data_IF_397302369643
#
_entry.id   IF_397302369643
#
_cell.length_a   1.000
_cell.length_b   1.000
_cell.length_c   1.000
_cell.angle_alpha   90.00
_cell.angle_beta   90.00
_cell.angle_gamma   90.00
#
_symmetry.space_group_name_H-M   'P 1'
#
loop_
_entity.id
_entity.type
_entity.pdbx_description
1 polymer ?
#
# COMPACT_ATOMS: atom_id res chain seq x y z
N UNK A 1 9.70 11.87 -4.01
CA UNK A 1 9.32 11.66 -2.94
C UNK A 1 8.67 10.24 -3.23
N UNK A 2 7.32 9.83 -3.80
CA UNK A 2 6.94 8.56 -3.82
C UNK A 2 7.81 6.97 -4.41
N UNK A 3 9.20 7.50 -5.16
CA UNK A 3 10.22 6.58 -5.45
C UNK A 3 11.54 6.33 -4.37
N UNK A 4 10.73 6.82 -3.44
CA UNK A 4 11.89 6.49 -2.18
C UNK A 4 11.23 6.63 -0.90
N UNK A 5 10.33 5.71 -0.85
CA UNK A 5 9.07 5.03 -0.34
C UNK A 5 9.41 6.20 1.27
N UNK A 6 9.56 7.82 1.13
CA UNK A 6 9.30 8.38 1.90
C UNK A 6 10.25 8.56 3.01
N UNK A 7 11.40 7.87 2.42
CA UNK A 7 12.70 7.57 3.37
C UNK A 7 13.28 8.90 3.36
N UNK A 8 13.39 9.66 2.50
CA UNK A 8 13.92 11.00 2.36
C UNK A 8 12.61 11.90 3.11
N UNK A 9 12.06 11.74 3.62
CA UNK A 9 10.91 12.91 4.47
C UNK A 9 10.26 12.90 3.17
N UNK A 10 9.73 14.45 3.37
CA UNK A 10 9.24 15.40 2.65
C UNK A 10 9.53 16.63 2.28
N UNK A 11 10.48 17.34 2.72
CA UNK A 11 11.58 18.35 2.36
C UNK A 11 12.46 18.59 3.03
N UNK A 12 13.41 19.84 2.67
CA UNK A 12 14.33 19.68 3.50
C UNK A 12 14.82 19.97 5.00
N UNK A 13 13.62 20.16 5.79
CA UNK A 13 13.23 20.34 7.08
C UNK A 13 13.19 18.83 7.68
N UNK A 14 12.07 18.30 6.94
CA UNK A 14 11.43 17.14 7.60
C UNK A 14 11.93 15.70 6.16
N UNK A 15 13.07 15.31 6.38
CA UNK A 15 14.06 14.53 5.74
C UNK A 15 14.37 13.20 5.87
N UNK A 16 13.97 13.31 7.29
CA UNK A 16 14.25 11.77 7.87
C UNK A 16 12.84 10.79 7.65
N UNK A 17 12.69 9.24 8.01
CA UNK A 17 11.75 9.06 8.67
C UNK A 17 11.19 9.62 9.98
N UNK A 18 12.09 9.71 10.85
CA UNK A 18 12.27 10.18 12.11
C UNK A 18 11.44 10.99 12.27
N UNK A 19 11.89 12.34 11.68
CA UNK A 19 10.91 13.79 11.89
C UNK A 19 9.75 13.91 10.83
N UNK A 20 9.72 12.83 9.70
CA UNK A 20 8.02 13.06 9.66
C UNK A 20 7.15 12.04 10.25
N UNK A 21 7.79 11.44 10.78
CA UNK A 21 7.05 10.21 12.03
C UNK A 21 6.96 11.27 12.81
N UNK A 22 7.57 12.52 13.63
CA UNK A 22 7.30 13.11 14.50
C UNK A 22 6.45 14.50 14.47
N UNK A 23 6.59 14.68 13.09
CA UNK A 23 5.77 15.82 12.35
C UNK A 23 4.30 15.35 12.37
N UNK A 24 3.98 14.07 11.79
CA UNK A 24 2.66 13.55 11.96
C UNK A 24 2.33 13.61 12.80
N UNK A 25 2.66 13.04 13.74
CA UNK A 25 2.25 12.72 15.22
C UNK A 25 1.81 14.49 15.91
N UNK A 26 2.39 15.39 15.53
CA UNK A 26 1.84 16.37 15.80
C UNK A 26 0.93 16.92 15.25
N UNK A 27 0.71 17.05 13.91
CA UNK A 27 -0.34 16.74 13.03
C UNK A 27 -1.74 16.30 13.10
N UNK A 28 -1.70 15.20 13.77
CA UNK A 28 -2.74 14.20 13.96
C UNK A 28 -3.22 14.36 14.93
N UNK A 29 -2.60 14.98 16.15
CA UNK A 29 -2.73 14.91 18.27
C UNK A 29 -4.54 14.71 18.14
N UNK A 30 -4.74 14.13 18.96
CA UNK A 30 -6.35 13.88 18.98
C UNK A 30 -7.21 13.70 17.99
N UNK A 31 -6.50 13.07 16.69
CA UNK A 31 -7.50 12.45 15.85
C UNK A 31 -7.39 11.04 15.66
N UNK A 32 -7.92 10.65 15.52
CA UNK A 32 -8.06 8.89 14.90
C UNK A 32 -7.80 8.69 13.55
N UNK A 33 -6.14 8.21 13.25
CA UNK A 33 -5.83 8.14 12.52
C UNK A 33 -6.06 7.05 11.72
N UNK A 34 -6.64 7.02 10.25
CA UNK A 34 -6.75 5.95 9.34
C UNK A 34 -5.31 6.01 8.03
N UNK A 35 -4.89 5.38 7.80
CA UNK A 35 -3.41 5.23 6.84
C UNK A 35 -3.65 4.54 5.68
N UNK A 36 -3.41 4.85 4.71
CA UNK A 36 -3.70 4.72 3.02
C UNK A 36 -2.33 5.00 1.96
N UNK A 37 -2.57 3.73 1.59
CA UNK A 37 -1.27 3.82 0.25
C UNK A 37 -1.43 2.67 -0.36
N UNK A 38 -0.75 2.82 -1.45
CA UNK A 38 -0.60 1.77 -2.99
C UNK A 38 0.78 1.96 -3.01
N UNK A 39 1.40 0.42 -3.35
CA UNK A 39 2.95 0.21 -4.05
C UNK A 39 3.67 1.22 -2.64
N UNK A 40 4.59 1.99 -2.72
CA UNK A 40 5.82 2.70 -2.91
C UNK A 40 4.73 3.87 -1.21
N UNK A 41 3.89 4.01 -1.56
CA UNK A 41 2.57 4.44 -0.79
C UNK A 41 2.28 4.00 0.46
N UNK A 42 2.10 2.08 -0.14
CA UNK A 42 1.18 1.86 0.97
C UNK A 42 2.54 0.88 2.00
N UNK A 43 3.98 1.36 1.41
CA UNK A 43 4.97 0.75 2.46
C UNK A 43 4.62 2.00 3.80
N UNK A 44 5.03 3.15 3.08
CA UNK A 44 4.63 4.43 3.93
C UNK A 44 3.64 4.27 4.88
N UNK A 45 2.42 4.06 4.63
CA UNK A 45 1.28 3.50 5.29
C UNK A 45 1.39 2.68 6.57
N UNK A 46 1.99 1.42 5.87
CA UNK A 46 1.84 0.46 6.83
C UNK A 46 3.00 1.04 8.13
N UNK A 47 4.02 1.63 8.10
CA UNK A 47 5.96 1.98 8.45
C UNK A 47 4.99 2.94 9.71
N UNK A 48 4.49 4.18 8.82
CA UNK A 48 4.08 5.33 9.46
C UNK A 48 2.97 5.03 10.49
N UNK A 49 2.25 4.73 10.02
CA UNK A 49 0.73 4.14 10.53
C UNK A 49 0.95 3.16 11.96
N UNK A 50 1.64 1.78 11.86
CA UNK A 50 2.33 1.67 13.04
C UNK A 50 3.16 2.04 13.96
N UNK A 51 4.39 3.18 13.68
CA UNK A 51 5.01 4.03 14.23
C UNK A 51 3.79 4.65 15.53
N UNK A 52 2.59 5.21 14.14
CA UNK A 52 1.74 6.51 14.85
C UNK A 52 0.58 5.59 16.19
N UNK A 53 0.38 4.33 15.81
CA UNK A 53 -0.67 3.38 16.45
C UNK A 53 -1.54 3.99 15.80
N UNK A 54 -1.61 3.91 14.62
CA UNK A 54 -3.04 4.34 13.75
C UNK A 54 -4.23 3.49 13.80
N UNK A 55 -5.67 3.45 13.63
CA UNK A 55 -6.89 2.98 14.07
C UNK A 55 -6.75 2.23 12.90
N UNK A 56 -6.15 2.12 11.98
CA UNK A 56 -6.06 1.50 10.64
C UNK A 56 -5.16 1.37 9.94
N UNK A 57 -4.94 0.73 8.96
CA UNK A 57 -4.14 0.99 7.43
C UNK A 57 -4.86 0.18 6.78
N UNK A 58 -4.93 1.01 5.66
CA UNK A 58 -5.25 0.54 3.95
C UNK A 58 -4.18 0.33 3.16
N UNK A 59 -3.55 -1.14 3.20
CA UNK A 59 -2.48 -0.94 2.04
C UNK A 59 -2.93 -2.04 1.17
N UNK A 60 -2.60 -1.00 -0.25
CA UNK A 60 -2.44 -1.80 -1.85
C UNK A 60 -1.03 -2.16 -2.24
N UNK A 61 -0.95 -3.30 -2.50
CA UNK A 61 -0.09 -4.31 -2.61
C UNK A 61 1.45 -3.54 -1.93
N UNK A 62 1.72 -3.39 -0.78
CA UNK A 62 3.01 -2.95 -0.35
C UNK A 62 3.80 -3.45 -0.61
N UNK A 63 5.06 -2.87 -0.49
CA UNK A 63 6.45 -3.52 -0.32
C UNK A 63 6.85 -3.96 1.17
N UNK A 64 6.84 -4.72 1.59
CA UNK A 64 7.48 -4.78 2.92
C UNK A 64 9.16 -4.76 3.44
N UNK A 65 9.70 -5.10 2.05
CA UNK A 65 10.91 -5.14 1.82
C UNK A 65 11.44 -4.56 0.60
N UNK A 66 12.37 -4.14 0.58
CA UNK A 66 12.80 -3.57 -0.66
C UNK A 66 14.36 -3.26 -0.75
N UNK A 67 15.14 -3.91 0.22
CA UNK A 67 16.62 -4.07 -0.49
C UNK A 67 16.86 -5.07 -1.44
N UNK A 68 15.58 -6.17 -1.89
CA UNK A 68 15.81 -6.73 -3.42
C UNK A 68 15.85 -5.98 -4.62
N UNK A 69 15.08 -4.94 -4.56
CA UNK A 69 14.85 -3.97 -5.44
C UNK A 69 15.88 -3.25 -5.41
N UNK A 70 16.32 -2.31 -5.07
CA UNK A 70 17.52 -1.65 -4.24
C UNK A 70 18.81 -2.20 -4.77
N UNK A 71 18.86 -3.61 -4.59
CA UNK A 71 20.04 -4.15 -5.32
C UNK A 71 19.88 -4.98 -6.64
N UNK A 72 18.76 -4.69 -7.47
CA UNK A 72 18.58 -5.09 -8.83
C UNK A 72 18.35 -3.66 -9.28
N UNK A 73 18.61 -2.30 -8.44
CA UNK A 73 18.46 -1.21 -9.29
C UNK A 73 19.68 -0.70 -9.70
N UNK A 74 20.25 -0.37 -10.77
CA UNK A 74 20.87 0.47 -11.53
C UNK A 74 20.57 2.45 -11.91
N UNK A 75 21.71 2.53 -11.50
CA UNK A 75 21.51 4.30 -11.62
C UNK A 75 20.70 4.70 -13.17
N UNK A 76 20.64 4.45 -13.80
CA UNK A 76 20.56 4.99 -15.05
C UNK A 76 19.28 4.54 -15.30
N UNK A 77 19.23 3.44 -14.85
CA UNK A 77 17.77 2.89 -15.22
C UNK A 77 16.72 3.63 -13.82
N UNK A 78 17.12 3.76 -12.58
CA UNK A 78 15.89 4.32 -11.29
C UNK A 78 16.99 4.64 -10.88
N UNK A 79 17.49 6.05 -10.97
CA UNK A 79 18.41 7.05 -10.22
C UNK A 79 17.44 7.44 -8.34
N UNK A 80 16.39 7.65 -8.72
CA UNK A 80 15.88 7.52 -7.38
C UNK A 80 16.19 6.72 -6.12
N UNK A 81 16.10 5.74 -6.76
CA UNK A 81 15.77 4.33 -5.90
C UNK A 81 17.57 3.85 -5.55
N UNK A 82 18.20 4.45 -6.75
CA UNK A 82 19.61 4.17 -6.24
C UNK A 82 20.70 5.09 -5.29
N UNK A 83 19.68 6.18 -5.00
CA UNK A 83 20.34 7.28 -4.40
C UNK A 83 20.02 6.50 -2.94
N UNK A 84 18.72 5.86 -2.74
CA UNK A 84 18.66 5.31 -1.04
C UNK A 84 19.76 4.23 -0.40
N UNK A 85 20.59 3.84 -1.25
CA UNK A 85 21.96 2.71 -1.28
C UNK A 85 22.93 3.60 -0.68
N UNK A 86 22.64 5.15 -0.66
CA UNK A 86 23.77 5.91 0.00
C UNK A 86 23.36 6.60 1.43
N UNK A 87 21.91 6.16 1.53
CA UNK A 87 21.26 6.96 2.43
C UNK A 87 21.46 5.83 4.10
N UNK A 88 21.43 6.58 5.20
CA UNK A 88 21.41 6.27 6.36
C UNK A 88 20.12 5.64 7.29
N UNK A 89 18.79 5.27 5.86
CA UNK A 89 17.86 4.55 6.08
C UNK A 89 17.49 3.14 6.23
N UNK A 90 19.07 2.61 5.95
CA UNK A 90 18.39 1.06 6.04
C UNK A 90 17.88 -0.30 7.28
N UNK A 91 17.58 0.05 8.00
CA UNK A 91 16.89 -0.03 9.21
C UNK A 91 15.24 -0.14 8.66
N UNK A 92 15.18 0.69 7.66
CA UNK A 92 13.62 0.91 7.21
C UNK A 92 13.35 0.04 6.45
N UNK A 93 14.16 -0.48 5.39
CA UNK A 93 14.58 -1.31 4.30
C UNK A 93 13.84 -2.25 4.29
N UNK A 94 13.45 -3.46 5.64
CA UNK A 94 12.53 -3.89 5.71
C UNK A 94 11.54 -3.24 6.96
N UNK A 95 10.15 -3.17 7.05
CA UNK A 95 9.62 -2.85 7.91
C UNK A 95 8.77 -4.04 8.61
N UNK A 96 9.06 -4.94 8.67
CA UNK A 96 8.23 -6.05 9.08
C UNK A 96 8.91 -5.63 10.62
N UNK A 97 9.84 -5.59 11.25
CA UNK A 97 10.17 -5.00 13.01
C UNK A 97 9.18 -3.83 13.40
N UNK A 98 8.55 -2.95 12.79
CA UNK A 98 7.99 -1.99 12.69
C UNK A 98 6.57 -2.22 12.28
N UNK A 99 5.94 -3.05 12.45
CA UNK A 99 4.46 -3.85 12.20
C UNK A 99 4.13 -4.05 13.79
N UNK A 100 3.04 -3.15 14.08
CA UNK A 100 2.66 -2.78 15.39
C UNK A 100 1.22 -3.71 15.56
N UNK A 101 1.13 -4.83 16.29
CA UNK A 101 -0.12 -5.88 16.40
C UNK A 101 -1.47 -5.04 17.03
N UNK A 102 -1.17 -3.58 17.49
CA UNK A 102 -2.43 -3.01 18.19
C UNK A 102 -3.00 -2.44 16.58
N UNK A 103 -2.84 -2.10 15.37
CA UNK A 103 -2.50 -1.67 14.39
C UNK A 103 -3.65 -2.65 13.57
N UNK A 104 -4.83 -2.22 13.18
CA UNK A 104 -5.39 -3.01 12.00
C UNK A 104 -4.90 -2.90 10.69
N UNK A 105 -4.47 -3.62 10.77
CA UNK A 105 -3.86 -3.69 8.55
C UNK A 105 -4.59 -4.89 7.99
N UNK A 106 -5.57 -3.89 6.79
CA UNK A 106 -5.70 -4.74 5.74
C UNK A 106 -5.13 -4.57 4.67
N UNK A 107 -4.38 -5.51 4.03
CA UNK A 107 -3.31 -5.78 3.37
C UNK A 107 -3.85 -6.49 1.95
N UNK A 108 -4.35 -5.69 0.77
CA UNK A 108 -4.79 -6.16 -0.05
C UNK A 108 -3.58 -6.60 -1.42
N UNK A 109 -3.94 -7.24 -2.25
CA UNK A 109 -2.70 -8.24 -2.98
C UNK A 109 -3.14 -8.52 -4.11
N UNK A 110 -2.07 -8.77 -5.39
CA UNK A 110 -2.47 -9.26 -6.30
C UNK A 110 -1.92 -10.71 -6.04
N UNK A 111 -2.15 -11.78 -6.71
CA UNK A 111 -1.68 -13.14 -6.26
C UNK A 111 -1.14 -13.79 -7.43
N UNK A 112 -1.21 -13.05 -8.55
CA UNK A 112 -0.71 -13.59 -10.00
C UNK A 112 0.42 -12.19 -10.44
N UNK A 113 0.86 -11.14 -9.53
CA UNK A 113 2.05 -10.58 -9.62
C UNK A 113 2.77 -11.48 -8.60
N UNK A 114 4.08 -11.78 -9.56
CA UNK A 114 5.40 -12.37 -8.73
C UNK A 114 5.54 -11.73 -7.55
N UNK A 115 6.16 -10.47 -8.17
CA UNK A 115 6.77 -9.17 -7.09
C UNK A 115 5.89 -9.05 -5.66
N UNK A 116 4.09 -9.00 -6.12
CA UNK A 116 3.38 -9.21 -4.93
C UNK A 116 3.16 -10.35 -4.20
N UNK A 117 3.34 -11.09 -4.43
CA UNK A 117 3.83 -12.59 -3.87
C UNK A 117 4.56 -12.93 -3.46
N UNK A 118 5.77 -12.26 -3.89
CA UNK A 118 7.28 -11.87 -2.75
C UNK A 118 6.55 -11.04 -1.71
N UNK A 119 6.66 -10.29 -1.57
CA UNK A 119 6.26 -9.21 -0.83
C UNK A 119 5.48 -10.09 0.73
N UNK A 120 3.78 -10.83 -0.52
CA UNK A 120 2.90 -10.89 0.31
C UNK A 120 3.55 -12.63 1.66
N UNK A 121 5.00 -13.07 0.90
CA UNK A 121 5.63 -14.24 1.84
C UNK A 121 6.71 -13.45 2.42
N UNK A 122 7.06 -12.49 2.71
CA UNK A 122 8.57 -11.82 3.02
C UNK A 122 7.51 -11.75 4.82
N UNK A 123 5.94 -10.74 4.36
CA UNK A 123 5.21 -10.71 5.64
C UNK A 123 4.40 -11.73 6.26
N UNK A 124 4.45 -12.75 5.78
CA UNK A 124 4.17 -14.06 6.52
C UNK A 124 4.09 -14.35 7.76
N UNK A 125 5.12 -13.66 8.50
CA UNK A 125 5.40 -14.01 10.17
C UNK A 125 4.87 -12.81 10.80
N UNK A 126 4.05 -11.88 9.89
CA UNK A 126 3.14 -10.98 10.73
C UNK A 126 1.60 -11.37 10.47
N UNK A 127 0.86 -11.97 11.85
CA UNK A 127 0.02 -13.21 11.84
C UNK A 127 -1.59 -12.13 12.05
N UNK A 128 -1.02 -11.14 12.50
CA UNK A 128 -2.34 -10.13 12.67
C UNK A 128 -2.89 -9.34 11.34
N UNK A 129 -2.20 -9.41 10.18
CA UNK A 129 -1.92 -8.22 8.90
C UNK A 129 -3.11 -9.28 8.15
N UNK A 130 -4.67 -8.64 7.98
CA UNK A 130 -5.89 -9.58 7.33
C UNK A 130 -5.30 -9.16 5.87
N UNK A 131 -5.01 -10.13 5.46
CA UNK A 131 -4.50 -10.20 4.24
C UNK A 131 -5.80 -10.30 3.33
N UNK A 132 -5.94 -9.82 1.74
CA UNK A 132 -7.49 -9.80 0.80
C UNK A 132 -6.66 -10.03 -0.32
N UNK A 133 -6.89 -11.54 -0.75
CA UNK A 133 -6.26 -11.96 -1.92
C UNK A 133 -7.06 -11.43 -3.31
N UNK A 134 -6.28 -10.78 -4.36
CA UNK A 134 -7.46 -10.74 -5.80
C UNK A 134 -6.56 -11.39 -6.66
N UNK A 135 -7.81 -12.19 -7.68
CA UNK A 135 -7.13 -12.99 -8.84
C UNK A 135 -6.63 -11.59 -9.81
N UNK A 136 -5.69 -11.51 -10.07
CA UNK A 136 -4.66 -10.38 -11.08
C UNK A 136 -3.71 -10.25 -10.99
N UNK A 137 -2.64 -10.02 -11.97
CA UNK A 137 -1.37 -9.47 -11.83
C UNK A 137 -1.27 -7.85 -11.61
N UNK A 138 -2.17 -7.20 -11.55
CA UNK A 138 -2.06 -5.72 -11.79
C UNK A 138 -1.68 -5.25 -10.43
N UNK A 139 -0.49 -4.81 -10.46
CA UNK A 139 0.46 -3.78 -9.06
C UNK A 139 -0.27 -2.49 -8.97
N UNK A 140 -1.16 -2.32 -7.96
CA UNK A 140 -1.32 -0.97 -7.11
C UNK A 140 -2.92 -1.59 -6.52
N UNK A 141 -4.01 -0.79 -7.14
CA UNK A 141 -5.30 -0.86 -6.13
C UNK A 141 -5.61 -2.40 -6.82
N UNK A 142 -6.14 -3.41 -6.97
CA UNK A 142 -6.35 -5.10 -6.91
C UNK A 142 -8.17 -5.01 -7.49
N UNK A 143 -8.46 -3.60 -7.54
CA UNK A 143 -10.05 -3.56 -7.76
C UNK A 143 -10.11 -2.35 -8.69
N UNK A 144 -11.10 -2.19 -9.23
CA UNK A 144 -11.81 -0.96 -10.11
C UNK A 144 -12.10 0.06 -9.46
N UNK A 145 -11.04 1.47 -9.65
CA UNK A 145 -11.16 2.21 -8.80
C UNK A 145 -12.59 3.34 -8.53
N UNK A 146 -13.31 3.00 -8.79
CA UNK A 146 -15.03 3.10 -8.93
C UNK A 146 -15.74 2.91 -7.13
N UNK A 147 -14.54 1.50 -7.02
CA UNK A 147 -15.14 1.20 -5.70
C UNK A 147 -14.27 1.68 -4.16
N UNK A 148 -13.10 2.15 -4.98
CA UNK A 148 -12.30 2.75 -3.75
C UNK A 148 -12.74 3.51 -2.52
N UNK A 149 -13.64 4.96 -2.94
CA UNK A 149 -14.06 5.27 -1.88
C UNK A 149 -14.74 4.65 -0.77
N UNK A 150 -15.80 3.13 -1.39
CA UNK A 150 -16.59 2.76 -0.63
C UNK A 150 -15.38 2.11 0.23
N UNK A 151 -14.45 1.57 -0.14
CA UNK A 151 -13.45 0.60 0.48
C UNK A 151 -13.05 1.24 1.04
N UNK A 152 -12.46 2.31 1.77
CA UNK A 152 -12.08 3.06 2.24
C UNK A 152 -12.58 3.86 3.62
N UNK A 153 -14.41 3.44 3.05
CA UNK A 153 -15.30 3.45 4.28
C UNK A 153 -15.77 2.01 4.68
N UNK A 154 -15.22 1.00 4.24
CA UNK A 154 -15.74 -0.45 4.67
C UNK A 154 -15.59 0.15 6.53
N UNK A 155 -16.92 -1.22 7.28
CA UNK A 155 -16.30 -1.52 8.60
C UNK A 155 -15.21 -2.69 8.63
N UNK A 156 -14.84 -2.61 9.94
CA UNK A 156 -13.66 -4.07 10.21
C UNK A 156 -13.94 -5.18 9.55
N UNK A 157 -15.34 -5.53 9.89
CA UNK A 157 -16.13 -6.90 9.68
C UNK A 157 -16.06 -7.28 8.60
N UNK A 158 -16.44 -6.34 7.76
CA UNK A 158 -16.68 -6.34 6.13
C UNK A 158 -15.49 -6.96 5.37
N UNK A 159 -13.97 -6.11 5.97
CA UNK A 159 -13.12 -5.94 5.34
C UNK A 159 -12.41 -7.37 6.01
N UNK A 160 -12.70 -7.84 6.83
CA UNK A 160 -12.61 -9.33 7.47
C UNK A 160 -12.96 -10.25 6.99
N UNK A 161 -14.52 -10.39 6.50
CA UNK A 161 -15.18 -11.24 5.27
C UNK A 161 -14.65 -11.46 4.23
N UNK A 162 -13.86 -10.80 3.42
CA UNK A 162 -13.09 -10.16 2.32
C UNK A 162 -11.88 -11.25 2.40
N UNK A 163 -11.09 -10.76 3.17
CA UNK A 163 -9.76 -11.73 3.35
C UNK A 163 -10.45 -13.24 3.67
N UNK A 164 -11.41 -13.66 3.49
CA UNK A 164 -11.99 -15.42 3.90
C UNK A 164 -12.01 -16.32 2.31
N UNK A 165 -11.30 -15.44 1.24
CA UNK A 165 -11.58 -16.40 0.31
C UNK A 165 -10.54 -14.96 -1.00
N UNK A 166 -10.21 -15.74 -2.23
CA UNK A 166 -9.67 -14.93 -3.08
C UNK A 166 -10.71 -13.93 -4.10
N UNK A 167 -10.92 -13.08 -4.07
CA UNK A 167 -11.67 -11.77 -4.56
C UNK A 167 -10.93 -11.95 -6.41
N UNK A 168 -12.34 -11.69 -6.89
CA UNK A 168 -12.17 -10.97 -8.38
C UNK A 168 -12.49 -9.38 -8.42
N UNK A 169 -11.65 -9.11 -8.85
CA UNK A 169 -11.60 -7.52 -9.27
C UNK A 169 -13.02 -6.79 -9.22
N UNK A 170 -13.50 -7.58 -10.58
CA UNK A 170 -14.95 -7.48 -11.06
C UNK A 170 -16.03 -7.52 -10.14
N UNK A 171 -16.15 -8.59 -9.30
CA UNK A 171 -17.06 -9.30 -8.90
C UNK A 171 -17.22 -8.64 -7.47
N UNK A 172 -15.86 -8.70 -7.06
CA UNK A 172 -15.75 -7.31 -5.77
C UNK A 172 -16.31 -6.20 -5.87
N UNK A 173 -15.89 -5.36 -7.02
CA UNK A 173 -16.49 -3.84 -7.21
C UNK A 173 -17.87 -3.79 -7.70
N UNK A 174 -18.23 -4.99 -8.32
CA UNK A 174 -20.13 -5.49 -7.95
C UNK A 174 -20.89 -5.13 -7.12
N UNK A 175 -20.14 -6.36 -6.02
CA UNK A 175 -20.59 -6.20 -4.76
C UNK A 175 -20.35 -4.79 -3.88
N UNK A 176 -19.44 -4.33 -3.97
CA UNK A 176 -19.20 -2.40 -3.42
C UNK A 176 -20.15 -1.95 -3.79
N UNK A 177 -20.29 -1.68 -5.13
CA UNK A 177 -20.47 -0.21 -5.16
C UNK A 177 -22.35 -0.14 -6.43
N UNK A 178 -22.46 -1.73 -6.67
CA UNK A 178 -23.29 -2.35 -7.69
C UNK A 178 -22.93 -2.60 -9.26
N UNK A 179 -23.52 -3.56 -10.23
CA UNK A 179 -23.28 -3.50 -11.18
C UNK A 179 -23.07 -2.32 -12.35
N UNK A 180 -24.18 -1.57 -12.42
CA UNK A 180 -24.01 -0.09 -13.21
C UNK A 180 -22.97 0.92 -12.76
N UNK A 181 -22.61 0.96 -11.34
CA UNK A 181 -21.07 1.24 -11.75
C UNK A 181 -20.00 1.06 -11.50
N UNK A 182 -19.98 -0.37 -11.69
CA UNK A 182 -19.20 -1.28 -11.89
C UNK A 182 -18.66 -1.31 -13.38
N UNK A 183 -19.75 -1.30 -14.33
CA UNK A 183 -19.64 -1.53 -16.04
C UNK A 183 -19.31 -0.24 -15.96
N UNK A 184 -19.37 1.20 -15.55
CA UNK A 184 -19.47 2.37 -15.82
C UNK A 184 -18.11 2.62 -15.81
N UNK A 185 -17.23 2.23 -13.70
CA UNK A 185 -16.19 2.31 -13.79
C UNK A 185 -14.99 1.51 -14.72
N UNK A 186 -15.58 0.53 -15.81
CA UNK A 186 -14.68 -0.10 -16.14
C UNK A 186 -14.39 0.09 -17.30
N UNK A 187 -15.84 0.44 -18.27
CA UNK A 187 -15.67 1.51 -19.42
C UNK A 187 -14.87 2.87 -19.25
N UNK A 188 -14.91 3.40 -18.07
CA UNK A 188 -13.85 4.57 -18.41
C UNK A 188 -12.51 4.33 -17.69
N UNK A 189 -12.53 3.48 -17.39
CA UNK A 189 -10.80 3.06 -17.03
C UNK A 189 -9.86 2.55 -18.38
N UNK A 190 -11.36 1.41 -19.24
CA UNK A 190 -10.26 1.08 -20.73
C UNK A 190 -10.33 2.33 -21.44
N UNK A 191 -11.13 3.17 -21.65
CA UNK A 191 -10.94 4.86 -22.45
C UNK A 191 -10.01 5.57 -22.03
N UNK A 192 -9.69 5.37 -20.21
CA UNK A 192 -8.16 5.93 -20.12
C UNK A 192 -7.04 5.60 -20.11
N UNK A 193 -7.06 3.95 -20.41
CA UNK A 193 -5.99 2.98 -20.78
C UNK A 193 -6.05 2.83 -22.02
N UNK A 194 -7.11 3.81 -22.88
CA UNK A 194 -6.87 3.81 -24.54
C UNK A 194 -6.00 4.84 -24.83
N UNK A 195 -6.94 6.02 -24.41
CA UNK A 195 -6.07 7.57 -24.36
C UNK A 195 -4.74 7.79 -24.18
N UNK A 196 -4.34 7.01 -22.86
CA UNK A 196 -2.80 7.04 -22.13
C UNK A 196 -1.52 6.51 -23.59
N UNK A 197 -2.42 5.73 -24.49
CA UNK A 197 -1.72 4.15 -25.74
C UNK A 197 -1.15 5.14 -26.94
N UNK A 198 -2.18 6.33 -26.94
CA UNK A 198 -2.24 6.76 -28.27
C UNK A 198 -2.11 8.83 -27.86
#
# INVERSE_FOLDING_TARGET
>A
IFKQWYLAGINEKINTPELLNDFLRQETEGYKIIAVGSSAGAYAAILHGSLLGAERVIAFNPQFEINSLLERSQEAINPLVFRLKETNTRKYYDIVPFVNDSVDIFYFYSNQSSWDMEQCRHSEKLKEIRRISFSTAHHGIPFLKVALHKVLNLEKNDLEHYAKKVQSPFIFTVKTVGIKKAVSGFLKQLYEAYKKRH
#
